data_IF_202959701612
#
_entry.id   IF_202959701612
#
_cell.length_a   1.000
_cell.length_b   1.000
_cell.length_c   1.000
_cell.angle_alpha   90.00
_cell.angle_beta   90.00
_cell.angle_gamma   90.00
#
_symmetry.space_group_name_H-M   'P 1'
#
loop_
_entity.id
_entity.type
_entity.pdbx_description
1 polymer ?
#
# COMPACT_ATOMS: atom_id res chain seq x y z
N UNK A 1 -5.10 14.97 -0.49
CA UNK A 1 -6.59 14.15 0.38
C UNK A 1 -6.41 14.12 2.04
N UNK A 2 -5.20 14.51 2.99
CA UNK A 2 -5.38 14.22 3.99
C UNK A 2 -4.49 15.77 4.50
N UNK A 3 -4.40 16.93 3.73
CA UNK A 3 -4.15 18.15 4.40
C UNK A 3 -2.77 18.14 4.95
N UNK A 4 -1.80 16.96 5.07
CA UNK A 4 -0.90 17.15 6.20
C UNK A 4 0.02 17.91 5.50
N UNK A 5 1.39 18.60 5.86
CA UNK A 5 2.19 19.04 5.73
C UNK A 5 3.62 19.58 6.75
N UNK A 6 3.60 18.63 7.60
CA UNK A 6 4.23 18.66 9.05
C UNK A 6 4.77 17.37 8.38
N UNK A 7 6.66 17.77 9.06
CA UNK A 7 8.19 16.87 9.21
C UNK A 7 7.28 15.63 10.45
N UNK A 8 7.56 14.34 9.90
CA UNK A 8 6.88 13.23 11.36
C UNK A 8 8.32 13.89 12.19
N UNK A 9 8.21 13.81 13.60
CA UNK A 9 8.80 13.85 14.84
C UNK A 9 9.64 12.23 15.45
N UNK A 10 10.27 12.00 15.71
CA UNK A 10 11.53 11.00 16.05
C UNK A 10 11.09 10.51 17.42
N UNK A 11 10.59 8.54 17.76
CA UNK A 11 10.48 9.12 19.03
C UNK A 11 11.75 8.67 19.78
N UNK A 12 11.77 8.16 20.90
CA UNK A 12 12.91 8.01 21.67
C UNK A 12 13.65 6.48 21.23
N UNK A 13 12.68 5.67 20.37
CA UNK A 13 13.33 4.36 20.12
C UNK A 13 13.18 4.80 18.23
N UNK A 14 13.89 5.87 18.05
CA UNK A 14 14.03 5.96 16.42
C UNK A 14 13.28 6.00 15.54
N UNK A 15 12.09 5.88 15.73
CA UNK A 15 10.92 5.42 15.03
C UNK A 15 10.39 6.66 14.85
N UNK A 16 9.73 6.82 13.11
CA UNK A 16 9.24 8.17 13.17
C UNK A 16 7.61 7.85 13.22
N UNK A 17 7.02 9.05 14.29
CA UNK A 17 5.88 9.05 14.86
C UNK A 17 5.14 9.49 13.19
N UNK A 18 4.09 8.33 13.22
CA UNK A 18 2.82 9.01 11.99
C UNK A 18 2.30 10.00 12.49
N UNK A 19 1.76 11.29 11.64
CA UNK A 19 1.01 12.07 11.52
C UNK A 19 -1.09 11.89 11.79
N UNK A 20 -1.18 12.22 12.32
CA UNK A 20 -2.60 11.92 12.73
C UNK A 20 -3.57 12.68 12.10
N UNK A 21 -4.35 13.08 11.17
CA UNK A 21 -5.44 13.77 10.92
C UNK A 21 -7.23 12.69 10.73
N UNK A 22 -8.19 13.30 11.32
CA UNK A 22 -9.36 12.62 11.40
C UNK A 22 -9.19 11.15 11.74
N UNK A 23 -8.74 10.97 12.93
CA UNK A 23 -8.28 9.99 13.34
C UNK A 23 -7.84 8.67 13.19
N UNK A 24 -6.98 8.86 12.05
CA UNK A 24 -6.04 8.16 10.93
C UNK A 24 -5.05 9.24 10.92
N UNK A 25 -4.32 7.50 11.34
CA UNK A 25 -2.23 8.07 11.17
C UNK A 25 -1.99 7.76 9.85
N UNK A 26 -1.21 9.29 9.27
CA UNK A 26 -0.72 9.22 8.14
C UNK A 26 0.85 8.57 7.73
N UNK A 27 1.21 8.17 7.28
CA UNK A 27 2.80 8.48 6.74
C UNK A 27 2.94 8.41 5.44
N UNK A 28 4.00 9.43 4.84
CA UNK A 28 3.93 9.39 3.08
C UNK A 28 5.49 9.87 3.06
N UNK A 29 6.23 9.43 2.27
CA UNK A 29 7.23 9.35 1.94
C UNK A 29 7.83 11.23 1.43
N UNK A 30 6.61 12.00 1.11
CA UNK A 30 6.72 13.15 0.67
C UNK A 30 6.91 14.01 1.82
N UNK A 31 6.54 13.52 3.23
CA UNK A 31 6.95 14.58 4.64
C UNK A 31 8.50 14.83 4.62
N UNK A 32 9.29 13.16 4.41
CA UNK A 32 10.62 13.68 4.48
C UNK A 32 11.30 14.12 3.35
N UNK A 33 10.92 14.33 1.94
CA UNK A 33 11.77 14.83 0.96
C UNK A 33 10.91 16.68 0.63
N UNK A 34 12.23 17.55 0.50
CA UNK A 34 11.84 18.61 0.12
C UNK A 34 10.70 18.92 -1.11
N UNK A 35 9.89 19.58 -1.12
CA UNK A 35 9.09 19.44 -2.28
C UNK A 35 9.91 20.18 -3.64
N UNK A 36 10.26 21.08 -3.56
CA UNK A 36 10.83 21.24 -4.82
C UNK A 36 12.37 20.84 -5.40
N UNK A 37 12.52 19.77 -4.91
CA UNK A 37 14.21 19.13 -5.22
C UNK A 37 13.20 17.95 -6.12
N UNK A 38 13.66 17.51 -7.43
CA UNK A 38 13.73 16.81 -7.95
C UNK A 38 14.02 15.33 -7.42
N UNK A 39 13.07 14.07 -7.03
CA UNK A 39 13.99 13.28 -6.41
C UNK A 39 13.72 11.63 -7.70
N UNK A 40 15.08 11.52 -8.23
CA UNK A 40 15.10 10.35 -9.04
C UNK A 40 14.74 8.95 -8.59
N UNK A 41 13.91 8.34 -7.95
CA UNK A 41 13.56 7.26 -7.76
C UNK A 41 13.77 6.32 -8.33
N UNK A 42 14.80 5.57 -7.69
CA UNK A 42 15.51 3.91 -8.59
C UNK A 42 14.92 3.03 -7.41
N UNK A 43 14.87 1.69 -8.41
CA UNK A 43 14.54 0.33 -7.63
C UNK A 43 14.71 0.32 -6.13
N UNK A 44 15.86 0.10 -6.14
CA UNK A 44 16.36 0.12 -3.98
C UNK A 44 15.63 0.61 -3.35
N UNK A 45 15.61 2.22 -3.57
CA UNK A 45 15.15 3.32 -2.92
C UNK A 45 13.62 3.01 -2.77
N UNK A 46 12.85 2.81 -3.73
CA UNK A 46 11.56 2.79 -3.63
C UNK A 46 11.32 1.36 -2.26
N UNK A 47 12.16 0.24 -2.25
CA UNK A 47 12.25 -1.12 -1.54
C UNK A 47 12.57 -0.45 -0.25
N UNK A 48 13.79 0.24 0.02
CA UNK A 48 14.31 0.50 1.18
C UNK A 48 13.37 1.74 1.93
N UNK A 49 12.91 2.79 1.11
CA UNK A 49 11.34 3.49 1.40
C UNK A 49 10.03 2.76 2.30
N UNK A 50 9.50 1.83 1.30
CA UNK A 50 8.81 0.81 1.68
C UNK A 50 9.23 0.07 2.94
N UNK A 51 10.20 -0.43 3.19
CA UNK A 51 10.13 -1.08 4.44
C UNK A 51 10.69 -0.44 5.50
N UNK A 52 11.22 1.01 5.43
CA UNK A 52 11.35 2.06 6.84
C UNK A 52 10.00 2.51 6.99
N UNK A 53 8.56 2.50 5.88
CA UNK A 53 7.16 3.19 6.17
C UNK A 53 6.43 2.05 6.65
N UNK A 54 6.88 0.74 6.59
CA UNK A 54 6.05 -0.48 7.34
C UNK A 54 6.90 -0.74 8.41
N UNK A 55 7.88 -1.04 8.67
CA UNK A 55 8.97 -1.16 10.38
C UNK A 55 9.25 0.20 11.20
N UNK A 56 9.99 1.04 10.30
CA UNK A 56 10.36 2.20 11.31
C UNK A 56 9.33 2.93 11.18
N UNK A 57 8.25 2.99 11.19
CA UNK A 57 7.25 3.69 11.66
C UNK A 57 6.54 3.38 12.78
N UNK A 58 6.39 4.29 14.29
CA UNK A 58 5.88 3.39 15.36
C UNK A 58 4.25 4.09 14.87
N UNK A 59 3.66 2.94 13.98
CA UNK A 59 2.47 2.76 14.25
C UNK A 59 1.38 2.63 15.38
N UNK A 60 2.08 1.96 16.43
CA UNK A 60 1.36 1.35 17.80
C UNK A 60 0.31 0.21 17.54
N UNK A 61 -0.82 0.44 18.11
CA UNK A 61 -2.09 -0.71 18.12
C UNK A 61 -3.06 -0.29 16.54
N UNK A 62 -2.74 -1.38 15.88
CA UNK A 62 -3.52 -0.87 14.30
C UNK A 62 -3.86 -2.37 13.99
N UNK A 63 -4.78 -2.67 13.29
CA UNK A 63 -5.42 -4.27 13.32
C UNK A 63 -5.24 -3.89 11.62
N UNK A 64 -5.54 -3.05 11.05
CA UNK A 64 -5.36 -2.73 9.51
C UNK A 64 -4.03 -1.86 9.01
N UNK A 65 -3.07 -2.18 8.47
CA UNK A 65 -2.51 -0.76 7.60
C UNK A 65 -2.76 -0.85 6.45
N UNK A 66 -2.82 0.12 5.97
CA UNK A 66 -3.24 0.58 3.94
C UNK A 66 -1.74 1.11 3.38
N UNK A 67 -1.57 0.39 2.60
CA UNK A 67 -0.15 1.00 1.86
C UNK A 67 -0.57 0.96 0.58
N UNK A 68 -0.56 2.35 0.27
CA UNK A 68 -0.36 2.66 -1.24
C UNK A 68 1.12 2.48 -2.11
N UNK A 69 0.84 1.58 -2.54
CA UNK A 69 2.14 1.05 -3.79
C UNK A 69 2.37 1.73 -5.03
N UNK A 70 3.53 2.24 -5.72
CA UNK A 70 3.21 2.63 -6.97
C UNK A 70 2.82 1.36 -8.07
N UNK A 71 2.30 1.96 -9.12
CA UNK A 71 1.55 1.49 -9.98
C UNK A 71 2.93 0.04 -10.77
N UNK A 72 2.18 -0.94 -11.48
CA UNK A 72 3.17 -1.77 -12.42
C UNK A 72 2.92 -3.32 -11.56
N UNK A 73 3.58 -3.98 -12.10
CA UNK A 73 3.65 -5.33 -11.63
C UNK A 73 4.99 -6.39 -11.59
N UNK A 74 5.48 -5.27 -10.78
CA UNK A 74 7.04 -5.68 -10.71
C UNK A 74 7.72 -6.01 -8.90
N UNK A 75 9.01 -5.88 -8.75
CA UNK A 75 10.00 -6.72 -7.79
C UNK A 75 9.47 -5.73 -6.38
N UNK A 76 8.33 -4.32 -6.47
CA UNK A 76 8.08 -3.80 -5.31
C UNK A 76 6.86 -4.41 -4.63
N UNK A 77 6.14 -4.79 -5.40
CA UNK A 77 4.99 -5.56 -4.97
C UNK A 77 4.95 -7.10 -4.42
N UNK A 78 5.81 -7.48 -4.93
CA UNK A 78 6.52 -9.04 -4.81
C UNK A 78 7.42 -9.41 -3.70
N UNK A 79 7.96 -8.11 -3.35
CA UNK A 79 8.97 -8.20 -2.21
C UNK A 79 8.30 -7.92 -1.36
N UNK A 80 7.29 -6.92 -1.00
CA UNK A 80 6.12 -6.91 0.04
C UNK A 80 5.09 -7.74 0.52
N UNK A 81 4.89 -9.01 -0.50
CA UNK A 81 4.18 -9.77 -0.06
C UNK A 81 5.34 -10.84 0.57
N UNK A 82 6.55 -11.00 0.10
CA UNK A 82 7.27 -11.62 0.81
C UNK A 82 7.91 -10.92 1.73
N UNK A 83 7.65 -10.04 2.41
CA UNK A 83 8.35 -9.84 3.56
C UNK A 83 7.25 -9.20 4.37
N UNK A 84 6.11 -9.31 4.24
CA UNK A 84 4.78 -8.94 5.10
C UNK A 84 3.70 -9.87 5.13
N UNK A 85 2.93 -10.63 5.83
CA UNK A 85 2.07 -11.01 5.60
C UNK A 85 0.85 -10.09 5.56
N UNK A 86 0.19 -10.20 4.10
CA UNK A 86 -0.84 -9.44 3.53
C UNK A 86 -2.06 -9.88 3.90
N UNK A 87 -2.97 -9.30 4.27
CA UNK A 87 -4.44 -9.98 3.88
C UNK A 87 -4.69 -10.28 2.91
N UNK A 88 -5.01 -8.70 2.22
CA UNK A 88 -5.28 -8.43 1.09
C UNK A 88 -4.85 -7.31 0.04
N UNK A 89 -5.22 -7.56 -1.23
CA UNK A 89 -4.51 -6.74 -2.38
C UNK A 89 -5.95 -6.24 -2.96
N UNK A 90 -5.97 -4.79 -3.35
CA UNK A 90 -7.32 -3.80 -4.13
C UNK A 90 -6.45 -3.08 -4.99
N UNK A 91 -6.67 -3.91 -6.28
CA UNK A 91 -6.40 -3.05 -7.66
C UNK A 91 -7.02 -2.11 -8.14
N UNK A 92 -6.47 -1.24 -8.24
CA UNK A 92 -7.86 0.12 -8.92
C UNK A 92 -7.19 0.21 -10.35
N UNK A 93 -8.18 0.60 -11.46
CA UNK A 93 -7.77 0.44 -12.79
C UNK A 93 -8.79 1.22 -13.76
N UNK A 94 -8.63 1.93 -14.93
CA UNK A 94 -9.23 2.57 -15.86
C UNK A 94 -9.98 1.42 -16.87
N UNK A 95 -10.96 1.69 -17.50
CA UNK A 95 -11.66 0.35 -18.32
C UNK A 95 -10.81 0.21 -19.61
N UNK A 96 -9.78 0.70 -20.11
CA UNK A 96 -8.99 0.80 -21.19
C UNK A 96 -8.41 -0.66 -21.77
N UNK A 97 -8.20 -0.64 -22.94
CA UNK A 97 -7.60 -2.64 -22.87
C UNK A 97 -6.41 -2.58 -22.59
N UNK A 98 -5.49 -1.75 -22.99
CA UNK A 98 -3.91 -1.82 -22.47
C UNK A 98 -3.31 -1.84 -21.06
N UNK A 99 -4.92 -0.87 -20.27
CA UNK A 99 -5.00 -1.13 -18.98
C UNK A 99 -5.68 -2.27 -18.31
N UNK A 100 -6.54 -2.68 -19.41
CA UNK A 100 -6.74 -4.40 -18.76
C UNK A 100 -5.89 -5.42 -18.11
N UNK A 101 -4.86 -5.17 -19.14
CA UNK A 101 -4.06 -6.42 -19.51
C UNK A 101 -2.97 -6.84 -18.19
N UNK A 102 -2.98 -5.27 -17.81
CA UNK A 102 -1.87 -5.21 -16.14
C UNK A 102 -2.69 -5.11 -14.83
N UNK A 103 -3.81 -5.20 -15.04
CA UNK A 103 -4.35 -6.09 -13.04
C UNK A 103 -4.69 -7.19 -13.43
N UNK A 104 -4.67 -7.74 -14.71
CA UNK A 104 -4.58 -9.22 -14.73
C UNK A 104 -3.54 -9.84 -14.51
N UNK A 105 -1.47 -9.10 -14.72
CA UNK A 105 -0.77 -9.71 -14.49
C UNK A 105 -0.49 -9.42 -13.47
N UNK A 106 -0.86 -8.06 -12.47
CA UNK A 106 -0.57 -8.13 -11.13
C UNK A 106 -1.42 -8.78 -10.17
N UNK A 107 -3.32 -9.37 -10.65
CA UNK A 107 -3.70 -10.48 -9.89
C UNK A 107 -3.48 -11.56 -10.18
N UNK A 108 -2.90 -12.08 -11.05
CA UNK A 108 -1.79 -13.36 -11.15
C UNK A 108 -0.71 -13.38 -10.39
N UNK A 109 0.03 -12.49 -10.41
CA UNK A 109 1.18 -12.40 -8.98
C UNK A 109 0.78 -12.54 -7.68
N UNK A 110 -0.55 -11.75 -7.11
CA UNK A 110 -0.64 -12.13 -6.00
C UNK A 110 -1.32 -13.18 -5.89
N UNK A 111 -2.22 -14.01 -6.43
CA UNK A 111 -2.43 -15.17 -6.67
C UNK A 111 -1.18 -15.91 -6.30
N UNK A 112 -0.30 -16.05 -7.07
CA UNK A 112 0.94 -17.18 -7.01
C UNK A 112 1.60 -16.98 -5.46
N UNK A 113 1.54 -15.75 -4.80
CA UNK A 113 1.86 -15.52 -3.16
C UNK A 113 0.29 -15.53 -2.61
N UNK A 114 -0.65 -16.14 -2.88
CA UNK A 114 -1.69 -16.47 -1.93
C UNK A 114 -2.06 -15.58 -1.49
N UNK A 115 -2.21 -14.26 -1.76
CA UNK A 115 -2.44 -13.21 -1.70
C UNK A 115 -4.35 -12.91 -2.21
N UNK A 116 -5.71 -12.89 -1.34
CA UNK A 116 -6.41 -12.35 -1.97
C UNK A 116 -6.92 -11.17 -2.61
N UNK A 117 -7.37 -11.13 -3.51
CA UNK A 117 -7.28 -9.74 -4.63
C UNK A 117 -8.59 -9.24 -4.76
N UNK A 118 -9.00 -7.85 -4.70
CA UNK A 118 -10.18 -7.74 -4.70
C UNK A 118 -9.50 -6.35 -6.37
N UNK A 119 -10.79 -6.20 -7.03
CA UNK A 119 -10.14 -5.31 -8.45
C UNK A 119 -11.78 -4.45 -8.34
N UNK A 120 -11.07 -3.29 -8.30
CA UNK A 120 -11.66 -2.02 -8.66
C UNK A 120 -11.58 -1.00 -9.94
N UNK A 121 -13.02 -0.99 -10.34
CA UNK A 121 -12.52 -0.52 -11.98
C UNK A 121 -13.36 0.89 -12.00
N UNK A 122 -12.79 2.12 -11.97
CA UNK A 122 -13.54 3.59 -12.49
C UNK A 122 -14.01 3.40 -13.98
N UNK A 123 -15.10 3.74 -13.95
CA UNK A 123 -16.06 4.09 -15.10
C UNK A 123 -16.63 5.45 -14.72
N UNK A 124 -16.58 6.47 -16.05
CA UNK A 124 -17.05 8.09 -15.58
C UNK A 124 -17.20 8.41 -14.28
N UNK A 125 -16.05 8.57 -13.56
CA UNK A 125 -15.82 8.68 -12.42
C UNK A 125 -16.39 7.90 -11.59
N UNK A 126 -16.77 7.03 -11.68
CA UNK A 126 -17.88 6.08 -10.14
C UNK A 126 -16.85 4.32 -9.82
N UNK A 127 -16.92 3.90 -8.81
CA UNK A 127 -16.01 2.82 -8.85
C UNK A 127 -17.02 1.67 -8.67
N UNK A 128 -16.29 0.41 -9.32
CA UNK A 128 -17.49 -0.78 -9.16
C UNK A 128 -16.31 -1.89 -8.85
N UNK A 129 -16.86 -2.87 -7.96
CA UNK A 129 -16.45 -3.91 -7.43
C UNK A 129 -16.37 -4.95 -8.60
N UNK A 130 -15.74 -5.78 -8.82
CA UNK A 130 -15.84 -6.94 -9.74
C UNK A 130 -15.39 -7.95 -9.24
N UNK A 131 -16.62 -8.23 -8.86
CA UNK A 131 -17.28 -10.23 -8.25
C UNK A 131 -16.45 -11.48 -9.09
N UNK A 132 -16.30 -11.32 -10.44
CA UNK A 132 -15.67 -12.55 -11.12
C UNK A 132 -14.67 -12.12 -11.22
N UNK A 133 -13.21 -12.86 -11.74
CA UNK A 133 -12.21 -12.55 -12.58
C UNK A 133 -12.38 -12.98 -13.99
N UNK A 134 -13.07 -13.08 -14.55
CA UNK A 134 -13.43 -13.10 -15.94
C UNK A 134 -12.86 -12.58 -17.07
N UNK A 135 -13.41 -11.25 -16.36
CA UNK A 135 -12.90 -9.78 -17.51
C UNK A 135 -11.86 -8.99 -17.31
N UNK A 136 -11.12 -8.54 -18.52
CA UNK A 136 -9.76 -8.20 -18.34
C UNK A 136 -9.76 -6.26 -17.48
N UNK A 137 -8.33 -6.11 -16.75
CA UNK A 137 -8.56 -4.87 -15.81
C UNK A 137 -6.73 -4.22 -15.81
N UNK A 138 -7.21 -3.05 -15.41
CA UNK A 138 -5.68 -2.01 -15.05
C UNK A 138 -4.83 -2.29 -14.02
N UNK A 139 -4.55 -1.79 -12.41
CA UNK A 139 -3.76 -1.52 -11.74
C UNK A 139 -3.29 0.01 -12.08
N UNK A 140 -3.91 1.16 -11.57
CA UNK A 140 -3.12 2.68 -11.07
C UNK A 140 -2.71 2.96 -10.01
N UNK A 141 -2.92 1.98 -8.60
CA UNK A 141 -2.47 1.70 -7.54
C UNK A 141 -2.75 0.37 -7.00
N UNK A 142 -1.89 -0.39 -6.29
CA UNK A 142 -2.49 -1.42 -5.59
C UNK A 142 -2.54 -1.19 -4.19
N UNK A 143 -3.45 -1.07 -3.65
CA UNK A 143 -3.41 -1.03 -2.25
C UNK A 143 -3.03 -2.53 -1.29
N UNK A 144 -2.36 -2.48 -0.56
CA UNK A 144 -2.17 -3.71 0.36
C UNK A 144 -2.59 -3.28 1.78
N UNK A 145 -3.78 -4.34 2.47
CA UNK A 145 -3.84 -4.51 3.97
C UNK A 145 -2.76 -5.51 4.42
N UNK A 146 -2.09 -5.08 5.59
CA UNK A 146 -1.30 -5.64 5.84
C UNK A 146 -2.05 -5.12 7.49
N UNK A 147 -1.81 -6.84 8.27
CA UNK A 147 -2.38 -7.26 9.37
C UNK A 147 -1.00 -6.92 10.80
N UNK A 148 -0.89 -5.72 11.17
CA UNK A 148 -0.10 -5.72 12.61
C UNK A 148 -0.39 -6.55 13.07
N UNK A 149 0.57 -7.33 13.64
CA UNK A 149 0.19 -8.76 14.68
C UNK A 149 0.03 -7.55 16.11
N UNK A 150 -1.35 -7.24 16.63
CA UNK A 150 -1.52 -6.91 18.10
C UNK A 150 -0.98 -7.66 19.27
N UNK A 151 -0.30 -7.28 20.15
CA UNK A 151 0.59 -8.35 21.03
C UNK A 151 -1.07 -8.36 22.21
N UNK A 152 -1.95 -8.53 21.99
CA UNK A 152 -2.81 -8.31 22.82
C UNK A 152 -4.02 -10.14 22.78
N UNK A 153 -3.27 -10.68 22.00
CA UNK A 153 -3.90 -12.06 21.95
C UNK A 153 -3.11 -13.21 23.10
N UNK A 154 -3.20 -12.52 24.08
CA UNK A 154 -3.02 -13.36 25.30
C UNK A 154 -4.21 -13.20 26.36
N UNK A 155 -4.70 -14.05 26.87
CA UNK A 155 -5.93 -14.15 27.73
C UNK A 155 -7.29 -13.89 27.14
N UNK A 156 -8.17 -14.84 26.17
CA UNK A 156 -9.27 -15.41 27.04
C UNK A 156 -8.90 -16.41 27.34
N UNK A 157 -9.89 -17.12 28.34
CA UNK A 157 -9.81 -18.42 29.00
C UNK A 157 -10.21 -19.41 28.49
#
# INVERSE_FOLDING_TARGET
MMNLHAKPELSEDMKMIPIENHGVRCMSIGFLVDKDAPIVWRGPMVMSALEKMTRGVAWGDLDILVVDMPPGTGDAQLSMSQRLRLSGALIVSTPQDIALIDARRGANMFRKVQVPVHILSSLHNCWYLLKSVSEQVQMKATLLLYHHPTQHLRKRT
#
